data_IF_286264965037
#
_entry.id   IF_286264965037
#
_cell.length_a   1.000
_cell.length_b   1.000
_cell.length_c   1.000
_cell.angle_alpha   90.00
_cell.angle_beta   90.00
_cell.angle_gamma   90.00
#
_symmetry.space_group_name_H-M   'P 1'
#
loop_
_entity.id
_entity.type
_entity.pdbx_description
1 polymer ?
#
# COMPACT_ATOMS: atom_id res chain seq x y z
N UNK A 1 -18.28 -3.64 -23.61
CA UNK A 1 -17.50 -4.10 -22.46
C UNK A 1 -16.82 -2.51 -22.07
N UNK A 2 -17.38 -2.36 -20.49
CA UNK A 2 -17.49 -1.23 -20.35
C UNK A 2 -15.67 -1.09 -20.33
N UNK A 3 -14.66 -0.11 -20.90
CA UNK A 3 -13.81 0.32 -20.66
C UNK A 3 -13.68 1.62 -19.41
N UNK A 4 -14.14 0.93 -18.15
CA UNK A 4 -13.64 1.77 -17.05
C UNK A 4 -12.06 2.03 -16.74
N UNK A 5 -11.42 3.57 -17.41
CA UNK A 5 -10.50 4.11 -17.61
C UNK A 5 -10.09 4.39 -15.96
N UNK A 6 -9.52 3.03 -15.45
CA UNK A 6 -9.36 3.70 -13.94
C UNK A 6 -7.88 4.41 -14.41
N UNK A 7 -8.08 6.15 -13.66
CA UNK A 7 -7.83 6.90 -13.80
C UNK A 7 -7.18 7.60 -12.05
N UNK A 8 -6.06 6.31 -11.50
CA UNK A 8 -5.30 7.24 -10.36
C UNK A 8 -4.79 8.77 -10.40
N UNK A 9 -4.83 8.81 -9.17
CA UNK A 9 -3.88 10.14 -8.86
C UNK A 9 -2.63 9.81 -8.78
N UNK A 10 -1.22 10.31 -9.04
CA UNK A 10 -0.21 10.02 -8.79
C UNK A 10 0.24 9.35 -7.35
N UNK A 11 -0.36 9.98 -6.56
CA UNK A 11 -0.69 9.75 -5.26
C UNK A 11 -0.85 7.95 -4.61
N UNK A 12 -1.87 8.15 -5.07
CA UNK A 12 -2.91 6.59 -5.20
C UNK A 12 -2.36 5.46 -5.97
N UNK A 13 -1.72 6.24 -7.21
CA UNK A 13 -0.43 5.29 -7.98
C UNK A 13 0.74 4.79 -7.17
N UNK A 14 1.38 5.72 -6.25
CA UNK A 14 2.23 5.15 -5.18
C UNK A 14 2.06 4.35 -3.97
N UNK A 15 0.86 4.93 -3.87
CA UNK A 15 0.00 3.94 -2.92
C UNK A 15 -0.20 2.45 -3.17
N UNK A 16 -0.53 2.14 -4.38
CA UNK A 16 -0.72 0.98 -5.28
C UNK A 16 0.50 0.59 -5.53
N UNK A 17 1.37 1.22 -5.41
CA UNK A 17 2.72 0.20 -5.57
C UNK A 17 3.13 -0.57 -4.71
N UNK A 18 3.28 0.63 -3.34
CA UNK A 18 3.57 -0.39 -2.52
C UNK A 18 2.80 -1.57 -1.83
N UNK A 19 1.58 -1.44 -1.63
CA UNK A 19 0.50 -2.21 -1.32
C UNK A 19 0.40 -3.32 -2.15
N UNK A 20 0.97 -3.49 -3.49
CA UNK A 20 1.27 -4.23 -4.63
C UNK A 20 2.59 -5.05 -4.34
N UNK A 21 3.84 -4.70 -3.93
CA UNK A 21 4.68 -5.07 -2.99
C UNK A 21 4.40 -5.99 -1.99
N UNK A 22 3.90 -5.56 -0.47
CA UNK A 22 3.35 -5.91 0.45
C UNK A 22 2.29 -7.08 0.12
N UNK A 23 1.84 -6.89 -0.69
CA UNK A 23 0.55 -8.18 -0.90
C UNK A 23 1.70 -9.45 -1.58
N UNK A 24 2.05 -8.77 -2.68
CA UNK A 24 3.07 -9.81 -3.02
C UNK A 24 4.04 -10.68 -2.21
N UNK A 25 4.42 -10.04 -1.01
CA UNK A 25 5.12 -11.07 -0.15
C UNK A 25 4.16 -12.01 0.96
N UNK A 26 2.77 -11.52 1.00
CA UNK A 26 1.68 -11.95 1.73
C UNK A 26 1.72 -13.17 0.84
N UNK A 27 1.76 -13.35 -0.40
CA UNK A 27 1.22 -14.62 -1.51
C UNK A 27 2.54 -15.54 -1.12
N UNK A 28 3.67 -14.45 -1.71
CA UNK A 28 4.67 -15.40 -1.60
C UNK A 28 5.11 -16.52 -0.47
N UNK A 29 5.22 -16.10 0.84
CA UNK A 29 4.66 -16.42 2.35
C UNK A 29 3.96 -17.55 2.40
N UNK A 30 2.93 -17.78 1.80
CA UNK A 30 1.82 -18.72 1.59
C UNK A 30 0.38 -18.39 2.59
N UNK A 31 0.45 -16.99 2.93
CA UNK A 31 -0.34 -15.96 4.19
C UNK A 31 -1.62 -16.32 3.34
N UNK A 32 -1.83 -15.99 1.94
CA UNK A 32 -2.87 -15.66 1.49
C UNK A 32 -3.52 -17.16 0.63
N UNK A 33 -4.45 -17.51 1.52
CA UNK A 33 -4.90 -18.91 0.81
C UNK A 33 -6.28 -18.22 -0.02
N UNK A 34 -6.93 -19.50 -0.51
CA UNK A 34 -7.97 -19.23 -1.27
C UNK A 34 -9.11 -18.72 -0.46
N UNK A 35 -9.67 -17.33 -0.96
CA UNK A 35 -11.03 -16.83 0.00
C UNK A 35 -10.59 -15.67 0.53
N UNK A 36 -8.68 -15.60 1.16
CA UNK A 36 -8.64 -14.63 1.66
C UNK A 36 -8.24 -13.58 1.17
N UNK A 37 -8.03 -13.49 -0.32
CA UNK A 37 -7.42 -12.74 -1.13
C UNK A 37 -7.75 -11.09 -0.81
N UNK A 38 -9.20 -10.99 -0.46
CA UNK A 38 -9.85 -9.76 -0.48
C UNK A 38 -9.18 -9.07 1.03
N UNK A 39 -8.93 -9.96 2.28
CA UNK A 39 -8.64 -9.23 3.44
C UNK A 39 -7.22 -8.79 3.26
N UNK A 40 -6.27 -9.89 2.82
CA UNK A 40 -4.79 -9.56 2.68
C UNK A 40 -5.18 -8.11 1.77
N UNK A 41 -5.50 -8.09 0.44
CA UNK A 41 -5.17 -6.58 -0.12
C UNK A 41 -5.81 -5.35 0.99
N UNK A 42 -6.91 -5.81 1.39
CA UNK A 42 -7.26 -4.48 2.33
C UNK A 42 -6.18 -4.37 3.18
N UNK A 43 -5.31 -5.25 3.62
CA UNK A 43 -4.48 -5.41 5.22
C UNK A 43 -3.26 -4.21 4.47
N UNK A 44 -2.64 -4.74 2.56
CA UNK A 44 -1.65 -4.24 2.22
C UNK A 44 -1.64 -3.29 2.15
N UNK A 45 -2.74 -2.22 1.87
CA UNK A 45 -3.44 -1.52 1.13
C UNK A 45 -2.82 -0.19 3.06
N UNK A 46 -3.62 -1.02 3.88
CA UNK A 46 -3.43 -0.09 5.16
C UNK A 46 -2.00 -0.02 5.62
N UNK A 47 -1.16 -1.35 5.53
CA UNK A 47 0.18 -1.25 5.83
C UNK A 47 1.23 -0.51 5.11
N UNK A 48 0.45 -0.15 3.56
CA UNK A 48 1.40 0.48 2.45
C UNK A 48 0.81 2.37 3.25
N UNK A 49 0.22 3.16 3.65
CA UNK A 49 -0.73 4.26 4.45
C UNK A 49 0.54 4.09 5.56
N UNK A 50 0.33 2.93 6.39
CA UNK A 50 0.69 3.25 7.66
C UNK A 50 2.59 3.18 7.46
N UNK A 51 2.88 3.04 6.66
CA UNK A 51 4.50 2.58 6.26
C UNK A 51 4.19 4.28 5.61
N UNK A 52 3.46 5.00 4.55
CA UNK A 52 3.80 6.40 4.40
C UNK A 52 3.65 7.70 5.11
N UNK A 53 2.49 7.21 6.18
CA UNK A 53 2.71 8.25 7.61
C UNK A 53 4.16 8.18 8.31
N UNK A 54 4.40 6.85 8.90
CA UNK A 54 5.53 6.85 9.71
C UNK A 54 6.64 7.49 9.23
N UNK A 55 6.62 7.60 7.45
CA UNK A 55 7.68 8.33 7.28
C UNK A 55 7.91 9.52 7.13
N UNK A 56 6.50 10.09 6.93
CA UNK A 56 6.26 11.82 6.89
C UNK A 56 6.45 12.08 7.94
N UNK A 57 6.15 11.67 9.47
CA UNK A 57 6.55 11.84 10.88
C UNK A 57 8.23 11.89 11.06
N UNK A 58 8.90 10.95 10.42
CA UNK A 58 10.00 10.29 10.77
C UNK A 58 10.88 12.19 9.70
N UNK A 59 10.46 12.30 8.97
CA UNK A 59 11.20 13.22 7.99
C UNK A 59 10.95 14.08 8.22
N UNK A 60 9.68 14.61 8.99
CA UNK A 60 9.06 16.04 9.13
C UNK A 60 9.60 16.12 10.88
N UNK A 61 10.11 15.19 11.79
CA UNK A 61 10.75 15.25 13.10
C UNK A 61 12.41 15.61 12.51
N UNK A 62 12.82 15.17 11.58
CA UNK A 62 14.06 15.00 11.54
C UNK A 62 14.68 16.82 10.76
N UNK A 63 13.66 17.67 10.09
CA UNK A 63 13.21 18.57 9.29
C UNK A 63 13.10 20.12 10.06
N UNK A 64 12.22 19.41 11.38
CA UNK A 64 11.90 20.42 12.47
C UNK A 64 12.79 20.60 13.85
N UNK A 65 14.44 20.39 13.44
CA UNK A 65 14.92 20.18 14.58
C UNK A 65 16.00 21.34 14.14
N UNK A 66 15.67 22.43 14.14
CA UNK A 66 16.07 24.24 14.33
C UNK A 66 15.90 24.84 15.51
#
# INVERSE_FOLDING_TARGET
MDKSYLSLQPSEGIVLQAAAHIYAAYIQSGQVTSGSESEWMTRSIEEAIQLAKAIDDIVVSDNEMD
#
